data_IF_798568401489
#
_entry.id   IF_798568401489
#
_cell.length_a   1.000
_cell.length_b   1.000
_cell.length_c   1.000
_cell.angle_alpha   90.00
_cell.angle_beta   90.00
_cell.angle_gamma   90.00
#
_symmetry.space_group_name_H-M   'P 1'
#
loop_
_entity.id
_entity.type
_entity.pdbx_description
1 polymer ?
#
# COMPACT_ATOMS: atom_id res chain seq x y z
N UNK A 1 19.41 24.38 18.03
CA UNK A 1 18.43 23.61 17.60
C UNK A 1 17.59 24.27 16.54
N UNK A 2 17.10 25.81 16.92
CA UNK A 2 16.33 26.02 15.34
C UNK A 2 17.16 26.12 14.11
N UNK A 3 18.64 26.28 14.34
CA UNK A 3 19.52 26.48 13.27
C UNK A 3 19.12 24.64 12.41
N UNK A 4 19.87 24.03 13.38
CA UNK A 4 19.32 22.44 12.22
C UNK A 4 17.63 22.24 11.95
N UNK A 5 16.67 22.76 12.54
CA UNK A 5 15.28 22.66 12.18
C UNK A 5 15.01 23.48 10.92
N UNK A 6 15.83 24.95 10.45
CA UNK A 6 15.87 25.44 9.15
C UNK A 6 16.70 24.90 8.36
N UNK A 7 17.83 24.25 8.41
CA UNK A 7 18.70 23.21 7.44
C UNK A 7 17.72 22.16 7.32
N UNK A 8 17.08 21.63 8.13
CA UNK A 8 16.07 19.71 7.46
C UNK A 8 14.90 20.73 7.13
N UNK A 9 14.57 21.92 7.07
CA UNK A 9 13.33 22.35 6.34
C UNK A 9 14.14 22.84 4.96
N UNK A 10 14.76 23.33 4.70
CA UNK A 10 15.43 24.06 3.63
C UNK A 10 15.93 22.78 2.53
N UNK A 11 16.23 21.45 3.18
CA UNK A 11 16.87 20.63 2.42
C UNK A 11 15.50 19.42 1.81
N UNK A 12 14.46 19.67 2.58
CA UNK A 12 13.17 19.16 2.17
C UNK A 12 12.97 20.20 1.28
N UNK A 13 12.58 20.90 1.36
CA UNK A 13 12.18 22.12 0.66
C UNK A 13 12.81 21.96 -0.64
N UNK A 14 14.21 22.01 -0.88
CA UNK A 14 15.32 21.62 -2.22
C UNK A 14 14.83 20.34 -2.88
N UNK A 15 14.65 19.37 -1.71
CA UNK A 15 14.68 18.12 -2.41
C UNK A 15 13.20 17.97 -3.02
N UNK A 16 12.21 18.88 -2.64
CA UNK A 16 10.59 18.86 -3.34
C UNK A 16 10.95 19.62 -4.48
N UNK A 17 11.47 20.52 -4.43
CA UNK A 17 11.78 21.17 -6.19
C UNK A 17 12.50 20.67 -6.90
N UNK A 18 13.18 19.82 -6.60
CA UNK A 18 14.10 18.66 -7.40
C UNK A 18 13.05 17.50 -7.90
N UNK A 19 12.03 16.76 -6.68
CA UNK A 19 11.03 16.25 -6.96
C UNK A 19 10.08 16.53 -8.27
N UNK A 20 10.11 18.08 -8.05
CA UNK A 20 8.79 18.67 -8.94
C UNK A 20 9.07 18.74 -10.01
N UNK A 21 10.46 18.75 -10.36
CA UNK A 21 11.08 19.49 -11.52
C UNK A 21 11.47 18.18 -12.37
N UNK A 22 11.49 16.69 -11.61
CA UNK A 22 11.80 15.65 -12.04
C UNK A 22 10.35 14.98 -12.64
N UNK A 23 9.67 15.31 -12.01
CA UNK A 23 8.18 14.91 -12.59
C UNK A 23 7.54 15.77 -13.72
N UNK A 24 7.82 17.32 -13.71
CA UNK A 24 7.64 17.87 -14.46
C UNK A 24 8.50 17.58 -15.90
N UNK A 25 9.51 16.91 -15.94
CA UNK A 25 10.46 16.33 -17.05
C UNK A 25 9.74 15.32 -17.56
N UNK A 26 9.43 14.65 -16.65
CA UNK A 26 8.83 12.94 -16.88
C UNK A 26 7.27 13.00 -17.74
N UNK A 27 6.65 14.30 -17.08
CA UNK A 27 5.41 14.60 -17.57
C UNK A 27 5.32 15.19 -19.35
N UNK A 28 6.59 16.12 -19.44
CA UNK A 28 6.74 16.70 -20.51
C UNK A 28 7.19 15.61 -21.94
N UNK A 29 8.52 14.98 -21.13
CA UNK A 29 8.32 13.24 -22.32
C UNK A 29 7.56 12.32 -22.40
N UNK A 30 6.50 12.48 -21.64
CA UNK A 30 5.04 11.68 -21.70
C UNK A 30 4.34 12.32 -22.67
N UNK A 31 4.06 13.65 -22.48
CA UNK A 31 3.01 14.54 -23.21
C UNK A 31 3.55 14.85 -24.89
N UNK A 32 5.52 15.16 -24.79
CA UNK A 32 5.51 15.47 -25.98
C UNK A 32 5.96 13.59 -27.04
N UNK A 33 5.73 12.29 -25.99
CA UNK A 33 5.82 11.09 -26.89
C UNK A 33 4.34 11.20 -27.17
N UNK A 34 3.57 11.54 -26.77
CA UNK A 34 1.92 11.51 -26.94
C UNK A 34 1.44 12.41 -28.27
N UNK A 35 2.06 13.92 -27.88
CA UNK A 35 1.62 14.71 -29.39
C UNK A 35 2.48 13.78 -30.54
N UNK A 36 3.43 13.33 -30.25
CA UNK A 36 4.04 12.95 -31.83
C UNK A 36 2.84 11.65 -32.26
N UNK A 37 2.25 11.23 -31.36
CA UNK A 37 1.26 10.08 -31.64
C UNK A 37 -0.28 10.34 -31.72
N UNK A 38 -0.57 11.77 -32.00
CA UNK A 38 -1.59 11.77 -32.08
C UNK A 38 -2.99 11.51 -31.16
N UNK A 39 -2.10 11.47 -29.71
CA UNK A 39 -4.25 11.28 -28.84
C UNK A 39 -4.05 11.81 -28.28
N UNK A 40 -6.07 11.94 -28.04
CA UNK A 40 -7.06 13.09 -28.10
C UNK A 40 -6.75 14.21 -26.76
N UNK A 41 -7.42 15.25 -27.20
CA UNK A 41 -7.64 16.53 -26.14
C UNK A 41 -8.42 15.90 -24.89
N UNK A 42 -8.74 14.75 -24.78
CA UNK A 42 -9.25 14.42 -23.28
C UNK A 42 -8.23 13.72 -22.32
N UNK A 43 -7.62 12.95 -23.12
CA UNK A 43 -6.14 12.48 -22.39
C UNK A 43 -5.39 13.75 -21.63
N UNK A 44 -5.60 14.49 -22.55
CA UNK A 44 -4.39 16.29 -21.68
C UNK A 44 -5.19 16.74 -20.95
N UNK A 45 -6.71 16.72 -21.03
CA UNK A 45 -7.38 17.26 -20.04
C UNK A 45 -7.36 16.37 -18.82
N UNK A 46 -7.09 15.21 -18.62
CA UNK A 46 -7.25 14.48 -17.59
C UNK A 46 -5.47 14.31 -16.94
N UNK A 47 -4.50 14.44 -17.91
CA UNK A 47 -2.86 14.20 -17.21
C UNK A 47 -3.23 15.84 -16.63
N UNK A 48 -3.61 16.93 -17.50
CA UNK A 48 -3.82 18.32 -16.94
C UNK A 48 -4.53 18.09 -15.45
N UNK A 49 -5.49 17.56 -14.81
CA UNK A 49 -6.19 17.88 -14.11
C UNK A 49 -5.40 17.16 -12.73
N UNK A 50 -4.60 16.00 -12.96
CA UNK A 50 -3.86 14.81 -12.19
C UNK A 50 -2.45 15.63 -11.85
N UNK A 51 -2.09 16.65 -13.11
CA UNK A 51 -0.92 17.62 -12.38
C UNK A 51 -1.29 18.40 -11.27
N UNK A 52 -2.66 19.13 -11.98
CA UNK A 52 -3.34 20.49 -11.07
C UNK A 52 -3.50 20.04 -9.71
N UNK A 53 -4.28 18.87 -9.62
CA UNK A 53 -4.35 17.84 -8.12
C UNK A 53 -2.75 17.38 -7.62
N UNK A 54 -2.26 17.29 -8.16
CA UNK A 54 -1.02 16.95 -7.61
C UNK A 54 0.21 18.18 -7.13
N UNK A 55 -0.65 18.90 -7.75
CA UNK A 55 0.09 20.80 -7.67
C UNK A 55 -0.68 21.24 -6.25
N UNK A 56 -2.10 21.55 -6.42
CA UNK A 56 -2.68 21.56 -4.87
C UNK A 56 -2.39 20.60 -3.69
N UNK A 57 -2.25 19.32 -3.93
CA UNK A 57 -1.65 18.80 -2.66
C UNK A 57 0.44 19.00 -2.37
N UNK A 58 0.60 19.11 -3.11
CA UNK A 58 2.10 20.18 -3.54
C UNK A 58 2.20 21.29 -2.27
N UNK A 59 1.32 22.04 -2.67
CA UNK A 59 0.83 23.73 -2.11
C UNK A 59 0.50 23.31 -0.63
N UNK A 60 -0.87 22.40 -0.64
CA UNK A 60 -0.91 22.10 0.63
C UNK A 60 -0.18 21.31 1.43
N UNK A 61 1.14 20.45 0.66
CA UNK A 61 1.88 20.16 1.85
C UNK A 61 3.11 21.42 1.94
N UNK A 62 2.88 21.89 1.05
CA UNK A 62 4.09 23.61 1.35
C UNK A 62 4.03 24.66 2.65
N UNK A 63 2.20 24.41 2.59
CA UNK A 63 1.78 25.60 4.31
C UNK A 63 1.97 25.19 5.29
N UNK A 64 2.03 23.22 5.13
CA UNK A 64 1.75 22.45 6.27
C UNK A 64 2.80 21.88 7.28
N UNK A 65 4.19 22.38 6.54
CA UNK A 65 5.30 21.75 6.94
C UNK A 65 5.33 20.08 7.35
N UNK A 66 5.23 19.22 6.18
CA UNK A 66 4.84 17.98 6.95
C UNK A 66 5.46 17.31 7.86
N UNK A 67 4.84 16.22 8.34
CA UNK A 67 4.80 15.79 9.55
C UNK A 67 5.62 14.19 8.76
N UNK A 68 6.31 13.24 10.23
CA UNK A 68 6.45 11.95 9.62
C UNK A 68 5.76 11.14 8.91
N UNK A 69 4.96 11.19 8.19
CA UNK A 69 3.61 10.26 7.15
C UNK A 69 2.97 10.98 6.16
N UNK A 70 4.07 10.88 5.08
CA UNK A 70 3.98 10.93 3.76
C UNK A 70 4.24 9.70 3.26
N UNK A 71 3.14 9.26 2.43
CA UNK A 71 2.79 8.17 1.62
C UNK A 71 3.42 8.51 -0.28
N UNK A 72 3.66 9.52 -0.06
CA UNK A 72 4.17 9.45 -1.51
C UNK A 72 5.62 9.20 -1.49
N UNK A 73 6.26 10.31 -0.35
CA UNK A 73 7.55 9.61 -0.44
C UNK A 73 7.96 8.41 0.06
N UNK A 74 6.83 7.41 1.05
CA UNK A 74 7.22 6.16 1.29
C UNK A 74 7.35 5.63 0.17
N UNK A 75 6.19 5.76 -1.10
CA UNK A 75 5.68 5.38 -2.31
C UNK A 75 6.29 5.51 -3.43
N UNK A 76 7.73 6.47 -3.10
CA UNK A 76 7.83 7.24 -4.24
C UNK A 76 7.03 8.11 -5.71
N UNK A 77 7.36 8.46 -6.36
CA UNK A 77 6.66 9.11 -7.48
C UNK A 77 6.30 8.01 -8.61
N UNK A 78 6.97 6.97 -8.89
CA UNK A 78 6.65 5.96 -9.76
C UNK A 78 5.56 5.05 -9.36
N UNK A 79 4.39 4.63 -10.17
CA UNK A 79 3.53 3.61 -10.01
C UNK A 79 4.68 1.94 -9.53
N UNK A 80 5.20 1.49 -9.06
CA UNK A 80 6.01 0.66 -9.41
C UNK A 80 5.22 -0.60 -8.18
N UNK A 81 5.56 -2.02 -8.06
CA UNK A 81 5.01 -2.95 -7.08
C UNK A 81 5.77 -2.79 -5.75
N UNK A 82 7.09 -1.85 -5.78
CA UNK A 82 7.85 -2.19 -4.50
C UNK A 82 6.99 -0.65 -3.81
N UNK A 83 6.76 0.52 -4.61
CA UNK A 83 6.35 1.34 -4.01
C UNK A 83 4.79 1.50 -3.51
N UNK A 84 3.91 0.50 -4.31
CA UNK A 84 2.56 0.57 -3.48
C UNK A 84 2.64 -0.33 -2.61
N UNK A 85 3.60 -1.64 -2.16
CA UNK A 85 3.63 -2.42 -0.96
C UNK A 85 4.12 -1.27 0.32
N UNK A 86 5.00 -0.25 0.41
CA UNK A 86 5.22 0.69 0.89
C UNK A 86 4.44 1.54 1.63
N UNK A 87 3.53 1.74 0.61
CA UNK A 87 2.29 2.88 1.71
C UNK A 87 1.06 2.04 1.62
N UNK A 88 0.88 0.62 1.06
CA UNK A 88 0.21 -0.38 1.99
C UNK A 88 0.69 -0.96 3.20
N UNK A 89 1.85 -1.09 3.43
CA UNK A 89 2.51 -1.25 4.60
C UNK A 89 2.33 -0.37 5.54
N UNK A 90 2.78 0.75 5.29
CA UNK A 90 2.64 2.25 5.76
C UNK A 90 0.82 2.64 6.13
N UNK A 91 -0.09 2.07 5.62
CA UNK A 91 -1.06 2.53 6.02
C UNK A 91 -1.70 1.59 6.88
N UNK A 92 -1.54 0.30 6.76
CA UNK A 92 -1.89 -0.97 7.59
C UNK A 92 -0.76 -1.27 8.71
N UNK A 93 -0.11 -0.58 9.32
CA UNK A 93 0.63 -0.36 10.12
C UNK A 93 0.45 1.04 11.52
N UNK A 94 -0.21 -0.14 12.66
CA UNK A 94 -0.68 0.84 13.80
C UNK A 94 0.18 1.68 14.53
N UNK A 95 1.80 1.85 14.55
CA UNK A 95 2.61 2.60 14.68
C UNK A 95 2.99 3.38 13.90
N UNK A 96 2.37 3.75 12.92
CA UNK A 96 2.83 5.17 11.83
C UNK A 96 1.94 6.58 12.22
N UNK A 97 2.30 7.65 12.01
CA UNK A 97 1.50 8.39 12.57
C UNK A 97 0.32 8.97 12.25
N UNK A 98 -0.46 7.72 11.25
CA UNK A 98 -1.39 8.23 10.76
C UNK A 98 -2.60 8.25 11.80
N UNK A 99 -2.68 8.07 13.15
CA UNK A 99 -3.24 8.19 14.04
C UNK A 99 -5.00 7.03 13.55
N UNK A 100 -4.73 6.31 13.16
CA UNK A 100 -6.02 5.38 12.81
C UNK A 100 -5.79 4.03 13.13
N UNK A 101 -4.57 3.59 14.17
CA UNK A 101 -4.44 2.68 14.23
C UNK A 101 -4.40 1.54 13.69
N UNK A 102 -5.08 0.66 14.21
CA UNK A 102 -5.40 -0.96 13.56
C UNK A 102 -6.68 -0.64 12.75
N UNK A 103 -7.31 0.27 12.96
CA UNK A 103 -8.31 0.42 11.80
C UNK A 103 -8.37 0.10 10.52
N UNK A 104 -7.42 0.46 9.90
CA UNK A 104 -7.06 -0.13 8.94
C UNK A 104 -7.16 -1.17 8.43
N UNK A 105 -6.45 -1.76 8.55
CA UNK A 105 -6.25 -3.33 9.37
C UNK A 105 -7.27 -4.04 9.08
N UNK A 106 -8.44 -3.87 10.06
CA UNK A 106 -9.70 -4.41 10.47
C UNK A 106 -10.38 -4.00 9.10
N UNK A 107 -10.60 -2.54 8.46
CA UNK A 107 -11.64 -2.73 7.37
C UNK A 107 -11.40 -3.35 6.08
N UNK A 108 -9.96 -3.60 6.04
CA UNK A 108 -9.38 -4.50 5.45
C UNK A 108 -10.45 -5.82 5.25
N UNK A 109 -10.12 -6.54 6.69
CA UNK A 109 -10.68 -7.54 6.91
C UNK A 109 -11.99 -8.00 6.72
N UNK A 110 -12.78 -6.66 7.27
CA UNK A 110 -14.47 -7.07 7.03
C UNK A 110 -14.56 -7.11 5.87
N UNK A 111 -13.99 -6.34 4.69
CA UNK A 111 -14.00 -6.53 3.49
C UNK A 111 -14.05 -7.58 2.85
N UNK A 112 -12.97 -8.62 3.07
CA UNK A 112 -12.69 -9.90 2.87
C UNK A 112 -13.52 -11.04 3.41
N UNK A 113 -14.15 -10.61 4.06
CA UNK A 113 -14.79 -11.38 5.57
C UNK A 113 -16.28 -11.72 4.96
N UNK A 114 -16.58 -10.36 3.98
CA UNK A 114 -18.02 -10.57 3.48
C UNK A 114 -18.40 -11.31 2.39
N UNK A 115 -17.23 -11.90 1.78
CA UNK A 115 -17.18 -12.99 1.38
C UNK A 115 -16.36 -14.31 2.03
N UNK A 116 -15.69 -14.33 2.79
CA UNK A 116 -15.17 -15.45 3.24
C UNK A 116 -15.27 -15.56 4.57
N UNK A 117 -16.88 -16.30 5.30
CA UNK A 117 -17.24 -15.96 6.42
C UNK A 117 -16.01 -16.83 7.78
N UNK A 118 -15.70 -18.47 6.81
CA UNK A 118 -14.48 -18.72 7.76
C UNK A 118 -13.60 -17.86 8.09
N UNK A 119 -13.33 -17.06 8.43
CA UNK A 119 -12.02 -16.18 8.46
C UNK A 119 -12.47 -15.41 10.01
N UNK A 120 -13.36 -15.33 10.24
CA UNK A 120 -14.39 -14.37 11.57
C UNK A 120 -13.34 -13.98 12.66
N UNK A 121 -12.44 -15.21 12.98
CA UNK A 121 -11.60 -15.22 13.85
C UNK A 121 -10.06 -14.58 14.28
N UNK A 122 -9.63 -14.18 12.38
CA UNK A 122 -8.65 -13.30 12.16
C UNK A 122 -9.02 -12.10 13.06
N UNK A 123 -10.24 -11.35 12.69
CA UNK A 123 -10.62 -10.03 13.07
C UNK A 123 -10.90 -9.65 14.19
N UNK A 124 -10.98 -10.76 14.99
CA UNK A 124 -10.99 -11.04 16.63
C UNK A 124 -9.30 -11.01 17.02
N UNK A 125 -8.78 -11.66 16.45
CA UNK A 125 -7.17 -11.72 17.01
C UNK A 125 -6.21 -10.65 16.58
N UNK A 126 -6.99 -9.68 15.67
CA UNK A 126 -6.38 -7.93 15.15
C UNK A 126 -7.00 -7.07 16.42
N UNK A 127 -8.32 -7.45 16.81
CA UNK A 127 -8.67 -6.26 17.40
C UNK A 127 -8.81 -6.78 18.86
N UNK A 128 -7.90 -8.31 18.95
CA UNK A 128 -7.48 -8.16 20.62
C UNK A 128 -6.18 -8.09 20.50
N UNK A 129 -5.13 -7.87 19.82
CA UNK A 129 -3.99 -7.84 19.28
C UNK A 129 -3.61 -6.63 20.58
N UNK A 130 -2.44 -6.79 21.74
CA UNK A 130 -1.75 -5.18 21.85
C UNK A 130 -0.31 -4.76 20.66
N UNK A 131 -0.12 -5.73 20.50
CA UNK A 131 1.44 -5.28 19.34
C UNK A 131 0.92 -6.03 18.27
N UNK A 132 1.33 -4.89 16.91
CA UNK A 132 1.31 -5.35 15.79
C UNK A 132 2.76 -4.91 15.04
N UNK A 133 3.08 -5.96 14.30
CA UNK A 133 4.02 -5.09 13.48
C UNK A 133 4.17 -5.37 12.30
N UNK A 134 4.18 -4.42 11.31
CA UNK A 134 3.94 -4.65 10.08
C UNK A 134 5.83 -4.93 9.54
N UNK A 135 5.97 -5.36 8.72
CA UNK A 135 7.22 -5.73 8.18
C UNK A 135 7.39 -5.78 6.21
N UNK A 136 8.11 -5.23 5.67
CA UNK A 136 8.34 -5.67 4.20
C UNK A 136 8.97 -6.41 4.12
N UNK A 137 9.50 -7.65 3.03
CA UNK A 137 10.52 -7.94 2.62
C UNK A 137 10.81 -8.93 3.63
N UNK A 138 10.51 -9.45 4.48
CA UNK A 138 11.49 -9.84 5.30
C UNK A 138 11.87 -11.42 4.52
N UNK A 139 12.77 -11.67 4.64
CA UNK A 139 13.58 -12.88 4.59
C UNK A 139 13.22 -14.01 5.78
N UNK A 140 12.41 -14.83 5.09
CA UNK A 140 12.46 -15.96 5.87
C UNK A 140 12.98 -17.20 5.55
N UNK A 141 13.87 -17.28 4.74
CA UNK A 141 14.79 -18.04 4.20
C UNK A 141 13.89 -19.02 3.20
N UNK A 142 12.76 -19.55 3.04
CA UNK A 142 11.60 -20.33 2.13
C UNK A 142 11.41 -19.31 1.14
N UNK A 143 11.29 -18.05 1.31
CA UNK A 143 10.75 -17.12 0.64
C UNK A 143 10.57 -15.61 1.56
N UNK A 144 10.10 -14.47 0.73
CA UNK A 144 10.24 -13.54 0.93
C UNK A 144 8.85 -12.84 0.41
N UNK A 145 7.56 -12.41 1.71
CA UNK A 145 6.38 -11.80 1.27
C UNK A 145 6.93 -9.92 1.04
N UNK A 146 5.92 -9.88 0.06
CA UNK A 146 5.86 -8.35 0.00
C UNK A 146 5.50 -7.37 1.23
N UNK A 147 4.24 -7.86 2.18
CA UNK A 147 4.35 -7.40 3.25
C UNK A 147 4.15 -8.66 4.43
N UNK A 148 4.41 -8.65 5.54
CA UNK A 148 3.74 -9.63 6.94
C UNK A 148 3.50 -8.54 7.49
N UNK A 149 2.36 -9.03 7.98
CA UNK A 149 1.89 -7.87 9.35
C UNK A 149 1.72 -9.23 10.57
N UNK A 150 2.06 -9.08 11.60
CA UNK A 150 2.02 -10.01 12.44
C UNK A 150 1.76 -9.69 14.11
N UNK A 151 1.12 -10.11 15.13
CA UNK A 151 1.56 -10.22 16.35
C UNK A 151 1.56 -11.74 16.89
N UNK A 152 2.02 -11.65 18.29
CA UNK A 152 1.41 -13.16 19.20
C UNK A 152 -0.04 -14.10 18.86
N UNK A 153 -1.01 -13.10 18.00
CA UNK A 153 -2.32 -14.20 17.85
C UNK A 153 -2.78 -14.54 16.57
N UNK A 154 -2.08 -13.87 15.55
CA UNK A 154 -1.91 -13.92 14.49
C UNK A 154 -1.05 -13.72 13.51
N UNK A 155 -1.26 -13.88 12.10
CA UNK A 155 -0.10 -13.97 11.15
C UNK A 155 -0.69 -13.63 9.27
N UNK A 156 -0.25 -12.37 9.24
CA UNK A 156 -1.01 -11.87 7.66
C UNK A 156 0.36 -11.80 6.71
N UNK A 157 0.25 -12.81 5.56
CA UNK A 157 1.18 -12.47 4.19
C UNK A 157 0.21 -11.83 3.25
N UNK A 158 0.97 -10.78 2.59
CA UNK A 158 0.40 -10.00 1.69
C UNK A 158 1.43 -9.98 0.88
N UNK A 159 0.98 -10.62 -0.87
CA UNK A 159 1.48 -10.74 -2.35
C UNK A 159 1.09 -9.35 -2.93
N UNK A 160 1.41 -8.57 -3.33
CA UNK A 160 1.00 -7.25 -3.95
C UNK A 160 1.56 -7.35 -5.51
N UNK A 161 0.78 -7.39 -6.41
CA UNK A 161 0.55 -6.73 -8.03
C UNK A 161 0.28 -5.51 -8.49
N UNK A 162 0.69 -5.00 -9.45
CA UNK A 162 0.13 -4.05 -10.07
C UNK A 162 0.14 -4.46 -11.32
N UNK A 163 0.71 -4.93 -11.73
CA UNK A 163 0.58 -5.57 -13.53
C UNK A 163 0.35 -6.89 -13.89
N UNK A 164 -1.17 -6.56 -14.17
CA UNK A 164 -1.43 -8.35 -14.99
C UNK A 164 -1.50 -9.74 -14.13
N UNK A 165 -1.11 -9.24 -12.57
CA UNK A 165 -1.34 -9.99 -11.85
C UNK A 165 -0.67 -11.59 -11.71
N UNK A 166 -0.06 -11.76 -12.70
CA UNK A 166 0.71 -12.81 -12.75
C UNK A 166 1.70 -13.15 -11.28
N UNK A 167 1.36 -14.46 -11.09
CA UNK A 167 2.15 -14.83 -9.52
C UNK A 167 3.44 -15.06 -10.73
N UNK A 168 4.40 -15.20 -9.93
CA UNK A 168 5.93 -15.13 -10.08
C UNK A 168 6.11 -16.83 -9.93
N UNK A 169 6.72 -17.25 -11.08
CA UNK A 169 7.15 -18.53 -10.93
C UNK A 169 9.15 -18.90 -10.64
N UNK A 170 9.56 -19.49 -9.74
CA UNK A 170 10.90 -19.75 -9.36
C UNK A 170 11.38 -20.80 -10.28
N UNK A 171 12.79 -21.13 -10.09
CA UNK A 171 13.41 -21.62 -11.46
C UNK A 171 12.87 -23.40 -11.52
N UNK A 172 12.34 -23.71 -10.39
CA UNK A 172 11.48 -25.27 -10.16
C UNK A 172 10.25 -25.29 -10.47
N UNK A 173 9.51 -24.19 -10.99
CA UNK A 173 8.18 -23.75 -11.52
C UNK A 173 7.41 -24.23 -10.18
N UNK A 174 7.62 -23.47 -8.91
CA UNK A 174 6.66 -23.88 -8.22
C UNK A 174 6.02 -22.32 -7.66
N UNK A 175 4.94 -22.26 -7.42
CA UNK A 175 3.99 -20.89 -7.76
C UNK A 175 4.21 -20.12 -6.18
N UNK A 176 4.44 -18.46 -6.39
CA UNK A 176 4.73 -18.23 -4.80
C UNK A 176 4.31 -18.03 -3.59
N UNK A 177 2.82 -18.17 -4.03
CA UNK A 177 1.81 -18.21 -2.92
C UNK A 177 1.59 -19.68 -2.32
N UNK A 178 2.21 -21.05 -3.16
CA UNK A 178 2.24 -21.78 -2.64
C UNK A 178 3.31 -22.29 -1.47
N UNK A 179 4.80 -21.64 -1.91
CA UNK A 179 5.68 -21.06 -1.01
C UNK A 179 5.70 -20.11 0.30
N UNK A 180 4.51 -19.29 0.25
CA UNK A 180 4.55 -18.55 0.92
C UNK A 180 3.04 -18.91 2.04
N UNK A 181 2.40 -19.95 1.72
CA UNK A 181 1.54 -20.42 2.59
C UNK A 181 2.13 -21.15 2.97
N UNK A 182 3.18 -22.11 2.89
CA UNK A 182 3.82 -22.85 3.55
C UNK A 182 4.90 -22.17 4.96
N UNK A 183 5.43 -21.64 4.38
CA UNK A 183 6.03 -20.58 5.75
C UNK A 183 5.60 -19.50 6.23
N UNK A 184 4.27 -19.42 6.02
CA UNK A 184 3.00 -18.90 6.53
C UNK A 184 2.75 -19.75 7.98
N UNK A 185 2.29 -21.38 7.32
CA UNK A 185 2.19 -22.17 8.45
C UNK A 185 3.36 -22.54 9.41
N UNK A 186 4.58 -22.72 9.07
CA UNK A 186 5.92 -23.00 9.45
C UNK A 186 5.95 -21.84 11.09
N UNK A 187 5.86 -20.86 10.52
CA UNK A 187 6.31 -19.44 11.43
C UNK A 187 4.41 -19.35 12.16
N UNK A 188 3.58 -19.56 12.00
CA UNK A 188 2.32 -19.49 12.33
C UNK A 188 2.80 -20.49 13.31
N UNK A 189 2.73 -21.31 13.18
CA UNK A 189 3.35 -22.80 14.21
C UNK A 189 4.25 -22.37 15.22
N UNK A 190 5.43 -21.44 14.91
CA UNK A 190 6.89 -21.11 15.68
C UNK A 190 6.41 -20.20 16.60
N UNK A 191 5.20 -19.51 16.48
CA UNK A 191 4.45 -18.40 16.82
C UNK A 191 2.95 -18.69 18.09
N UNK A 192 2.59 -20.13 17.95
CA UNK A 192 2.13 -20.11 18.43
C UNK A 192 0.41 -19.97 18.45
N UNK A 193 0.23 -19.79 16.78
CA UNK A 193 -0.52 -19.13 16.55
C UNK A 193 -1.65 -19.90 16.03
N UNK A 194 -2.90 -19.74 16.30
CA UNK A 194 -4.20 -21.10 15.69
C UNK A 194 -4.40 -20.83 14.41
N UNK A 195 -4.44 -21.93 13.60
CA UNK A 195 -4.16 -22.17 11.90
C UNK A 195 -5.74 -20.89 11.14
N UNK A 196 -7.17 -20.92 12.21
CA UNK A 196 -7.88 -20.01 11.94
C UNK A 196 -7.27 -18.54 11.97
N UNK A 197 -6.15 -18.43 12.37
CA UNK A 197 -5.52 -16.74 12.53
C UNK A 197 -4.69 -16.65 11.76
N UNK A 198 -4.29 -17.60 10.87
CA UNK A 198 -3.45 -17.51 9.67
C UNK A 198 -4.47 -16.89 8.11
N UNK A 199 -3.50 -16.20 7.38
CA UNK A 199 -4.54 -15.75 6.50
C UNK A 199 -3.17 -15.04 5.29
N UNK A 200 -3.24 -15.53 4.09
CA UNK A 200 -2.30 -15.20 2.81
C UNK A 200 -3.40 -14.35 2.20
N UNK A 201 -2.88 -12.95 1.78
CA UNK A 201 -3.92 -12.54 0.77
C UNK A 201 -2.58 -11.99 -0.34
N UNK A 202 -3.58 -12.12 -1.54
CA UNK A 202 -2.95 -11.78 -2.89
C UNK A 202 -4.25 -10.71 -3.44
N UNK A 203 -3.18 -9.56 -3.32
CA UNK A 203 -3.76 -7.72 -3.78
C UNK A 203 -3.50 -8.17 -4.83
N UNK A 204 -4.21 -7.61 -6.27
CA UNK A 204 -3.83 -7.10 -7.23
C UNK A 204 -4.73 -6.46 -7.79
N UNK A 205 -4.86 -6.04 -9.01
CA UNK A 205 -5.54 -5.05 -9.59
C UNK A 205 -6.69 -5.29 -9.83
N UNK A 206 -7.06 -6.56 -10.42
CA UNK A 206 -8.25 -7.42 -10.45
C UNK A 206 -8.86 -7.99 -10.03
N UNK A 207 -7.99 -8.19 -8.67
CA UNK A 207 -8.38 -9.11 -7.63
C UNK A 207 -8.06 -10.55 -8.23
N UNK A 208 -7.55 -11.17 -9.07
CA UNK A 208 -7.12 -12.78 -9.43
C UNK A 208 -7.40 -13.11 -8.58
N UNK A 209 -7.25 -14.71 -8.58
CA UNK A 209 -7.70 -15.62 -8.20
C UNK A 209 -5.72 -16.08 -7.73
N UNK A 210 -5.33 -16.36 -6.50
CA UNK A 210 -3.91 -17.05 -6.41
C UNK A 210 -4.20 -18.25 -6.90
N UNK A 211 -2.71 -18.96 -7.17
CA UNK A 211 -2.60 -20.27 -7.36
C UNK A 211 -2.91 -21.05 -6.21
N UNK A 212 -2.90 -20.77 -5.48
CA UNK A 212 -2.75 -21.26 -4.21
C UNK A 212 -4.16 -21.13 -3.18
N UNK A 213 -5.00 -22.02 -3.23
CA UNK A 213 -6.49 -21.96 -2.34
C UNK A 213 -6.56 -21.66 -1.42
N UNK A 214 -5.70 -21.17 -0.56
CA UNK A 214 -5.52 -20.88 1.01
C UNK A 214 -5.45 -19.77 1.19
N UNK A 215 -5.15 -18.94 -0.22
CA UNK A 215 -4.82 -17.26 -0.10
C UNK A 215 -6.17 -16.67 -0.32
N UNK A 216 -6.39 -15.90 0.41
CA UNK A 216 -7.58 -15.10 -0.76
C UNK A 216 -7.30 -14.17 -0.91
N UNK A 217 -7.58 -13.58 -2.49
CA UNK A 217 -8.13 -12.73 -3.31
C UNK A 217 -8.54 -11.29 -2.84
N UNK A 218 -7.77 -9.85 -3.21
CA UNK A 218 -8.15 -9.05 -2.98
C UNK A 218 -7.80 -7.91 -3.67
N UNK A 219 -8.98 -7.21 -4.46
CA UNK A 219 -8.36 -6.39 -5.51
C UNK A 219 -8.29 -4.63 -5.10
N UNK A 220 -7.32 -4.09 -5.85
CA UNK A 220 -6.85 -2.74 -5.36
C UNK A 220 -8.15 -2.29 -5.18
N UNK A 221 -9.22 -2.19 -6.14
CA UNK A 221 -10.21 -1.54 -5.37
C UNK A 221 -10.93 -1.80 -4.44
N UNK A 222 -11.01 -2.99 -4.06
CA UNK A 222 -11.80 -3.58 -2.59
C UNK A 222 -10.67 -2.68 -1.66
N UNK A 223 -9.38 -2.93 -1.69
CA UNK A 223 -8.55 -2.04 -0.50
C UNK A 223 -8.67 -0.83 -0.46
N UNK A 224 -8.72 0.01 -1.63
CA UNK A 224 -9.34 1.51 -2.02
C UNK A 224 -10.59 1.89 -1.24
N UNK A 225 -11.98 1.03 -1.13
CA UNK A 225 -12.92 1.03 -1.15
C UNK A 225 -12.93 0.77 0.73
N UNK A 226 -12.16 -0.25 0.99
CA UNK A 226 -12.24 -0.58 3.02
C UNK A 226 -11.66 1.05 3.24
N UNK A 227 -10.07 1.63 2.81
CA UNK A 227 -9.92 2.14 3.54
C UNK A 227 -10.82 3.98 3.27
N UNK A 228 -11.81 4.21 1.99
CA UNK A 228 -12.30 5.32 1.86
C UNK A 228 -13.61 5.36 2.85
N UNK A 229 -14.23 4.10 2.81
CA UNK A 229 -15.18 3.93 3.76
C UNK A 229 -14.78 4.09 5.29
N UNK A 230 -13.55 3.59 5.65
CA UNK A 230 -12.99 4.30 7.30
C UNK A 230 -12.79 5.91 7.36
N UNK A 231 -11.85 6.54 6.22
CA UNK A 231 -12.00 7.91 6.02
C UNK A 231 -13.13 8.41 6.21
N UNK A 232 -14.51 8.39 5.82
CA UNK A 232 -15.47 8.81 6.00
C UNK A 232 -15.97 8.51 7.10
N UNK A 233 -15.90 7.96 8.33
CA UNK A 233 -16.36 7.77 9.49
C UNK A 233 -15.28 8.26 10.51
N UNK A 234 -14.08 7.97 10.14
CA UNK A 234 -13.05 8.92 11.22
C UNK A 234 -11.85 10.06 10.43
N UNK A 235 -11.75 10.95 11.75
CA UNK A 235 -11.44 12.29 11.22
C UNK A 235 -9.75 12.09 11.51
N UNK A 236 -8.80 12.29 10.74
CA UNK A 236 -7.27 12.62 10.81
C UNK A 236 -6.67 13.77 9.83
N UNK A 237 -6.35 14.24 10.13
CA UNK A 237 -5.04 15.22 9.63
C UNK A 237 -4.33 14.75 8.03
N UNK A 238 -4.34 13.37 8.23
CA UNK A 238 -3.52 12.38 7.63
C UNK A 238 -5.03 11.89 6.05
N UNK A 239 -5.73 12.28 6.34
CA UNK A 239 -7.55 11.69 5.64
C UNK A 239 -7.11 12.43 3.87
N UNK A 240 -6.53 13.37 3.70
CA UNK A 240 -6.28 13.62 2.68
C UNK A 240 -5.07 12.74 1.72
N UNK A 241 -3.80 13.11 2.04
CA UNK A 241 -3.17 12.21 1.84
C UNK A 241 -2.97 10.76 1.14
N UNK A 242 -3.75 10.09 1.92
CA UNK A 242 -4.54 8.74 2.01
C UNK A 242 -5.30 8.55 0.73
N UNK A 243 -6.40 9.78 1.10
CA UNK A 243 -7.43 9.35 -0.33
C UNK A 243 -6.42 9.54 -1.90
N UNK A 244 -5.49 10.58 -1.82
CA UNK A 244 -4.93 11.26 -3.22
C UNK A 244 -4.00 10.15 -3.60
N UNK A 245 -3.44 9.18 -2.71
CA UNK A 245 -2.56 7.69 -2.52
C UNK A 245 -3.59 6.71 -3.02
N UNK A 246 -4.43 6.31 -2.76
CA UNK A 246 -5.63 5.69 -3.18
C UNK A 246 -5.97 5.52 -4.69
N UNK A 247 -6.03 7.32 -4.84
CA UNK A 247 -6.73 7.51 -6.19
C UNK A 247 -5.59 7.60 -7.16
N UNK A 248 -4.42 7.94 -6.81
CA UNK A 248 -3.24 7.67 -7.48
C UNK A 248 -3.09 6.07 -8.44
N UNK A 249 -3.18 5.13 -7.17
CA UNK A 249 -3.05 3.67 -7.58
C UNK A 249 -4.31 2.72 -8.51
N UNK A 250 -5.64 3.67 -7.90
CA UNK A 250 -6.81 3.17 -8.63
C UNK A 250 -6.67 3.28 -9.81
N UNK A 251 -6.13 4.37 -10.85
CA UNK A 251 -5.68 4.51 -12.06
C UNK A 251 -4.57 4.35 -12.45
N UNK A 252 -3.71 3.45 -12.08
CA UNK A 252 -1.92 3.00 -12.52
C UNK A 252 -2.30 1.73 -13.24
#
# INVERSE_FOLDING_TARGET
>A
MEDQILSNVQNVLNRYSDIRNKILVEADQVVNRFNTLGISAEFEKYLNQHLKFAETVLEKFKDKGLSRFDLFRLAGFTASEENFSNAVAAILDPNRPHQLGKKPLQSVLKKILERNQDQISILSAVSDSKTIQVRRELNLGSTIPDILVESDKFIIFIENKIRHGKETLNSNSHKQTDRQWKELERRGKSLGVPDNCKLGIFLTPEGKLPANNNFVRLSVSEFVEAIDDLLKTESTEYNNTIKAFLQFYKLS
#
